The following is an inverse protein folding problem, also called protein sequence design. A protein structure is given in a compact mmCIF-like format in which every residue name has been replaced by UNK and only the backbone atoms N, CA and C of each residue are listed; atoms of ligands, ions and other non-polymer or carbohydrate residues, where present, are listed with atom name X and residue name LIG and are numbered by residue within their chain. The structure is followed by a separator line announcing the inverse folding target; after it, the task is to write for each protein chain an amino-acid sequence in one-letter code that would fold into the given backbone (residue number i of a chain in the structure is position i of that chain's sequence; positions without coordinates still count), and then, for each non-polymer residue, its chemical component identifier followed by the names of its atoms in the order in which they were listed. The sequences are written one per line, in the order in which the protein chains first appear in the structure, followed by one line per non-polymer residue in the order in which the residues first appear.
data_IF_287694581137
#
_entry.id   IF_287694581137
#
_cell.length_a   1.000
_cell.length_b   1.000
_cell.length_c   1.000
_cell.angle_alpha   90.00
_cell.angle_beta   90.00
_cell.angle_gamma   90.00
#
_symmetry.space_group_name_H-M   'P 1'
#
loop_
_entity.id
_entity.type
_entity.pdbx_description
1 polymer ?
#
# COMPACT_ATOMS: atom_id res chain seq x y z
N UNK A 1 1.58 1.22 16.15
CA UNK A 1 0.79 0.15 15.59
C UNK A 1 1.16 0.61 13.92
N UNK A 2 1.00 -0.59 12.71
CA UNK A 2 1.66 0.33 11.81
C UNK A 2 0.15 0.38 10.59
N UNK A 3 0.51 1.01 9.92
CA UNK A 3 -0.95 0.91 8.78
C UNK A 3 -0.51 1.20 7.73
N UNK A 4 -1.13 0.41 6.72
CA UNK A 4 -0.82 0.70 4.99
C UNK A 4 -2.10 1.59 4.25
N UNK A 5 -1.70 3.11 3.88
CA UNK A 5 -3.12 3.83 3.35
C UNK A 5 -2.33 4.00 1.78
N UNK A 6 -3.62 3.69 1.41
CA UNK A 6 -3.86 4.27 -0.36
C UNK A 6 -4.22 5.67 -0.60
N UNK A 7 -3.29 6.67 -0.79
CA UNK A 7 -3.79 7.53 -1.63
C UNK A 7 -4.03 8.11 -3.14
N UNK A 8 -5.22 7.74 -3.80
CA UNK A 8 -5.30 7.59 -4.63
C UNK A 8 -5.93 8.97 -5.14
N UNK A 9 -6.06 9.51 -6.56
CA UNK A 9 -5.68 10.69 -6.85
C UNK A 9 -7.09 11.03 -6.83
N UNK A 10 -7.57 12.25 -6.08
CA UNK A 10 -8.30 13.67 -6.35
C UNK A 10 -9.66 13.78 -5.71
N UNK A 11 -9.94 12.42 -5.89
CA UNK A 11 -11.36 12.23 -5.38
C UNK A 11 -11.75 10.46 -4.61
N UNK A 12 -11.27 10.30 -4.48
CA UNK A 12 -11.72 8.78 -3.57
C UNK A 12 -10.55 9.16 -2.34
N UNK A 13 -11.54 8.55 -0.85
CA UNK A 13 -10.88 8.93 0.20
C UNK A 13 -9.66 7.96 0.39
N UNK A 14 -8.90 8.53 1.61
CA UNK A 14 -7.59 7.55 1.61
C UNK A 14 -8.34 5.60 2.50
N UNK A 15 -7.89 4.71 1.98
CA UNK A 15 -8.27 3.39 2.53
C UNK A 15 -7.25 3.14 3.22
N UNK A 16 -7.14 2.96 5.00
CA UNK A 16 -5.98 2.60 6.05
C UNK A 16 -6.39 0.96 6.23
N UNK A 17 -5.33 0.18 5.69
CA UNK A 17 -5.46 -1.47 6.39
C UNK A 17 -4.41 -1.17 7.25
N UNK A 18 -4.71 -2.20 8.21
CA UNK A 18 -3.23 -2.58 9.86
C UNK A 18 -2.68 -3.41 9.42
N UNK A 19 -1.66 -2.94 9.09
CA UNK A 19 -0.29 -4.46 8.83
C UNK A 19 -0.36 -5.74 9.21
N UNK A 20 -0.67 -5.90 10.43
CA UNK A 20 -1.05 -7.43 10.98
C UNK A 20 -2.03 -8.27 10.11
N UNK A 21 -3.01 -7.11 9.25
CA UNK A 21 -4.10 -7.87 8.62
C UNK A 21 -4.08 -7.90 7.27
N UNK A 22 -2.60 -7.61 6.53
CA UNK A 22 -2.19 -7.78 5.43
C UNK A 22 -2.04 -9.22 4.74
N UNK A 23 -2.69 -9.92 3.99
CA UNK A 23 -2.40 -10.89 3.49
C UNK A 23 -2.26 -10.40 1.69
N UNK A 24 -1.75 -11.36 1.06
CA UNK A 24 -2.23 -11.48 -0.47
C UNK A 24 -3.00 -11.37 -0.93
N UNK A 25 -4.43 -11.57 -0.21
CA UNK A 25 -6.15 -11.79 -0.91
C UNK A 25 -6.01 -10.21 -0.24
N UNK A 26 -5.97 -9.42 0.96
CA UNK A 26 -6.28 -8.48 1.43
C UNK A 26 -5.96 -7.23 0.49
N UNK A 27 -4.59 -7.28 -0.29
CA UNK A 27 -4.04 -6.90 -1.17
C UNK A 27 -4.84 -6.48 -2.71
N UNK A 28 -5.04 -8.08 -3.01
CA UNK A 28 -5.50 -8.35 -3.95
C UNK A 28 -7.40 -7.38 -3.51
N UNK A 29 -8.14 -7.61 -2.65
CA UNK A 29 -9.43 -7.11 -2.42
C UNK A 29 -9.29 -5.37 -2.17
N UNK A 30 -8.42 -5.09 -1.45
CA UNK A 30 -8.08 -3.49 -1.44
C UNK A 30 -7.98 -3.11 -2.84
N UNK A 31 -7.01 -3.67 -3.98
CA UNK A 31 -7.12 -3.29 -5.44
C UNK A 31 -8.63 -3.36 -5.71
N UNK A 32 -8.79 -4.62 -5.94
CA UNK A 32 -10.77 -4.43 -6.44
C UNK A 32 -11.61 -3.08 -5.83
N UNK A 33 -11.52 -3.09 -4.58
CA UNK A 33 -12.06 -1.69 -3.73
C UNK A 33 -11.75 -0.84 -4.09
N UNK A 34 -10.78 -0.54 -4.60
CA UNK A 34 -10.52 0.71 -5.41
C UNK A 34 -10.32 0.22 -6.54
N UNK A 35 -10.83 -0.14 -7.61
CA UNK A 35 -10.89 0.01 -9.09
C UNK A 35 -9.56 0.18 -9.50
N UNK A 36 -8.56 -0.70 -9.09
CA UNK A 36 -7.83 -0.49 -9.45
C UNK A 36 -7.23 -2.08 -10.59
N UNK A 37 -6.61 -1.18 -11.40
CA UNK A 37 -5.99 -2.31 -12.52
C UNK A 37 -5.35 -3.79 -11.81
N UNK A 38 -5.94 -4.72 -12.40
CA UNK A 38 -5.02 -6.03 -11.52
C UNK A 38 -3.47 -6.14 -12.48
N UNK A 39 -3.61 -5.66 -13.23
CA UNK A 39 -1.74 -5.71 -14.13
C UNK A 39 -0.89 -5.00 -12.93
N UNK A 40 -1.22 -4.38 -12.54
CA UNK A 40 -0.80 -3.36 -11.18
C UNK A 40 0.03 -4.21 -9.82
N UNK A 41 -0.83 -5.49 -9.84
CA UNK A 41 -0.22 -6.05 -8.80
C UNK A 41 1.01 -7.18 -9.74
N UNK A 42 1.56 -6.72 -9.83
CA UNK A 42 3.01 -7.38 -10.49
C UNK A 42 4.11 -7.89 -9.55
N UNK A 43 4.70 -8.85 -9.53
CA UNK A 43 5.80 -9.38 -9.17
C UNK A 43 6.31 -8.16 -8.11
N UNK A 44 6.92 -7.07 -9.27
CA UNK A 44 7.74 -5.73 -8.60
C UNK A 44 7.24 -5.23 -7.77
N UNK A 45 5.90 -4.56 -7.96
CA UNK A 45 4.86 -4.01 -7.20
C UNK A 45 4.95 -4.47 -5.57
N UNK A 46 4.41 -5.90 -5.57
CA UNK A 46 4.65 -6.96 -3.84
C UNK A 46 6.31 -6.94 -3.72
N UNK A 47 7.45 -6.64 -3.94
CA UNK A 47 8.70 -6.98 -3.98
C UNK A 47 8.74 -5.90 -3.17
N UNK A 48 8.56 -4.40 -3.68
CA UNK A 48 8.74 -3.20 -3.52
C UNK A 48 7.83 -2.56 -2.44
N UNK A 49 6.98 -2.85 -1.99
CA UNK A 49 5.89 -3.27 -1.39
C UNK A 49 6.33 -3.65 0.21
N UNK A 50 6.74 -5.02 -0.29
CA UNK A 50 7.50 -5.73 1.14
C UNK A 50 8.14 -5.39 1.49
N UNK A 51 9.68 -4.77 0.36
CA UNK A 51 10.81 -4.31 0.85
C UNK A 51 10.94 -2.62 1.70
N UNK A 52 9.48 -1.90 1.34
CA UNK A 52 9.30 -0.89 2.61
C UNK A 52 8.58 -1.03 3.49
N UNK A 53 7.60 -2.17 3.32
CA UNK A 53 7.00 -2.54 5.54
C UNK A 53 8.06 -3.19 5.76
N UNK A 54 9.28 -4.09 5.30
CA UNK A 54 10.24 -4.47 6.20
C UNK A 54 11.42 -3.62 6.60
N UNK A 55 11.73 -2.45 5.77
CA UNK A 55 12.92 -1.44 5.85
C UNK A 55 12.24 -0.73 7.19
N UNK A 56 10.63 -0.30 7.31
CA UNK A 56 9.76 0.93 7.89
C UNK A 56 9.74 -0.30 9.32
N UNK A 57 9.66 -1.15 9.72
CA UNK A 57 9.69 -1.97 10.49
C UNK A 57 11.11 -1.99 11.18
N UNK A 58 12.53 -2.33 10.37
CA UNK A 58 14.00 -2.18 10.93
C UNK A 58 14.03 -0.45 11.06
N UNK A 59 13.52 0.51 10.65
CA UNK A 59 13.94 1.90 10.81
C UNK A 59 12.96 2.66 11.16
N UNK A 60 12.00 2.42 11.92
CA UNK A 60 10.57 3.20 12.39
C UNK A 60 10.26 4.61 11.96
N UNK A 61 10.61 4.81 10.25
CA UNK A 61 10.11 5.86 9.39
C UNK A 61 9.31 5.43 9.12
N UNK A 62 8.61 6.99 8.20
CA UNK A 62 7.40 6.88 7.09
C UNK A 62 8.54 6.50 5.46
N UNK A 63 7.19 5.68 4.85
CA UNK A 63 7.97 4.86 3.72
C UNK A 63 6.22 5.02 2.36
N UNK A 64 6.89 5.63 1.58
CA UNK A 64 6.07 6.02 0.09
C UNK A 64 6.38 5.16 -1.03
N UNK A 65 5.16 4.91 -1.14
CA UNK A 65 5.67 4.00 -2.57
C UNK A 65 4.34 4.48 -3.93
N UNK A 66 4.90 5.42 -5.05
CA UNK A 66 4.88 6.62 -5.74
C UNK A 66 4.10 5.52 -7.01
N UNK A 67 2.79 5.75 -6.96
CA UNK A 67 1.98 4.67 -8.63
C UNK A 67 1.45 6.22 -9.60
N UNK A 68 2.58 6.67 -10.37
CA UNK A 68 2.59 7.84 -11.18
C UNK A 68 1.61 8.59 -10.97
N UNK A 69 0.78 8.20 -12.37
CA UNK A 69 -0.57 8.78 -12.33
C UNK A 69 -2.07 8.12 -11.71
N UNK A 70 -1.73 7.49 -10.76
CA UNK A 70 -3.16 6.58 -9.92
C UNK A 70 -3.10 7.31 -8.65
N UNK A 71 -1.60 7.41 -7.95
CA UNK A 71 -1.77 8.15 -6.36
C UNK A 71 -0.58 7.17 -5.83
N UNK A 72 -0.56 7.12 -4.22
CA UNK A 72 0.42 6.65 -3.58
C UNK A 72 0.22 5.37 -2.52
N UNK A 73 0.72 4.92 -2.14
CA UNK A 73 0.37 3.53 -1.05
C UNK A 73 1.65 4.20 -0.06
N UNK A 74 1.25 5.13 1.38
CA UNK A 74 2.12 5.35 2.33
C UNK A 74 1.72 3.32 3.16
N UNK A 75 3.09 4.00 4.15
CA UNK A 75 3.21 3.32 4.91
C UNK A 75 3.47 4.07 6.56
N UNK A 76 2.64 3.69 7.14
CA UNK A 76 3.65 4.68 8.75
C UNK A 76 2.94 4.27 10.26
N UNK A 77 3.64 4.56 11.51
CA UNK A 77 3.45 4.70 12.21
C UNK A 77 2.35 5.28 12.85
N UNK A 78 1.05 4.67 13.50
CA UNK A 78 -0.30 5.18 14.56
C UNK A 78 0.05 4.63 15.48
#
# INVERSE_FOLDING_TARGET
MYELTWYLNADTPPVSHKLDDITTNALLDAAADLDLPHEWFTATFIYRLLYHVAYQLMTDDEAEVTMDVYGTVVVERV
#
